data_IF_414534070952
#
_entry.id   IF_414534070952
#
_cell.length_a   1.000
_cell.length_b   1.000
_cell.length_c   1.000
_cell.angle_alpha   90.00
_cell.angle_beta   90.00
_cell.angle_gamma   90.00
#
_symmetry.space_group_name_H-M   'P 1'
#
loop_
_entity.id
_entity.type
_entity.pdbx_description
1 polymer ?
#
# COMPACT_ATOMS: atom_id res chain seq x y z
N UNK A 1 6.08 18.76 15.28
CA UNK A 1 7.46 17.72 15.86
C UNK A 1 6.40 16.72 16.04
N UNK A 2 6.04 16.39 17.40
CA UNK A 2 5.59 16.02 18.30
C UNK A 2 4.43 15.04 18.10
N UNK A 3 3.52 15.84 16.55
CA UNK A 3 1.94 15.57 16.18
C UNK A 3 2.50 14.59 14.92
N UNK A 4 3.38 14.85 14.27
CA UNK A 4 4.20 14.03 13.16
C UNK A 4 4.60 12.30 14.00
N UNK A 5 5.50 13.22 14.93
CA UNK A 5 6.34 11.56 15.25
C UNK A 5 4.90 10.75 15.50
N UNK A 6 4.06 11.10 16.53
CA UNK A 6 2.79 10.33 16.94
C UNK A 6 2.32 9.65 15.75
N UNK A 7 1.87 10.45 14.28
CA UNK A 7 1.20 10.10 13.50
C UNK A 7 1.82 8.78 12.81
N UNK A 8 3.28 9.00 12.41
CA UNK A 8 3.86 7.69 11.71
C UNK A 8 4.29 7.03 12.52
N UNK A 9 4.71 6.84 14.06
CA UNK A 9 4.44 5.75 14.91
C UNK A 9 2.55 4.93 15.04
N UNK A 10 1.64 5.65 14.39
CA UNK A 10 0.41 4.93 14.75
C UNK A 10 0.42 4.44 13.11
N UNK A 11 0.84 5.29 11.95
CA UNK A 11 0.78 4.23 10.75
C UNK A 11 1.92 3.31 10.60
N UNK A 12 3.03 3.33 11.16
CA UNK A 12 3.99 2.29 11.50
C UNK A 12 3.34 0.71 12.00
N UNK A 13 2.93 1.20 13.01
CA UNK A 13 1.91 0.08 13.91
C UNK A 13 1.05 -0.45 13.17
N UNK A 14 -0.24 0.12 12.17
CA UNK A 14 -0.63 -0.32 10.89
C UNK A 14 -0.21 -1.01 9.67
N UNK A 15 0.71 -0.72 9.78
CA UNK A 15 1.66 -1.52 9.11
C UNK A 15 2.21 -2.57 9.56
N UNK A 16 2.14 -2.99 10.93
CA UNK A 16 3.06 -4.48 11.50
C UNK A 16 1.32 -5.04 11.52
N UNK A 17 -0.03 -4.18 12.01
CA UNK A 17 -0.83 -5.16 11.64
C UNK A 17 -1.56 -5.81 10.08
N UNK A 18 -1.03 -5.12 9.01
CA UNK A 18 -1.26 -5.28 7.32
C UNK A 18 -0.35 -6.72 7.56
N UNK A 19 0.89 -6.96 7.73
CA UNK A 19 1.61 -7.92 7.82
C UNK A 19 1.45 -8.94 8.70
N UNK A 20 0.40 -8.92 9.68
CA UNK A 20 -0.37 -10.22 10.29
C UNK A 20 -1.13 -10.72 9.82
N UNK A 21 -1.97 -9.75 9.17
CA UNK A 21 -2.84 -10.31 8.20
C UNK A 21 -2.36 -10.68 7.55
N UNK A 22 -1.75 -10.41 6.45
CA UNK A 22 -1.15 -11.24 5.08
C UNK A 22 -0.27 -12.79 5.85
N UNK A 23 0.14 -12.87 7.03
CA UNK A 23 0.70 -13.83 7.63
C UNK A 23 -0.79 -15.25 7.75
N UNK A 24 -1.59 -14.26 8.33
CA UNK A 24 -2.92 -14.92 8.76
C UNK A 24 -3.68 -15.66 7.56
N UNK A 25 -3.84 -15.10 6.07
CA UNK A 25 -4.25 -15.49 5.06
C UNK A 25 -3.72 -15.99 4.20
N UNK A 26 -2.04 -16.07 4.27
CA UNK A 26 -1.61 -17.00 3.84
C UNK A 26 -1.46 -18.67 4.33
N UNK A 27 -1.56 -18.73 5.40
CA UNK A 27 -1.95 -19.80 6.41
C UNK A 27 -3.00 -20.59 6.00
N UNK A 28 -4.09 -19.78 6.32
CA UNK A 28 -5.23 -20.22 5.44
C UNK A 28 -5.43 -20.72 4.03
N UNK A 29 -4.92 -19.87 2.95
CA UNK A 29 -4.68 -20.38 1.55
C UNK A 29 -3.49 -21.88 1.38
N UNK A 30 -2.80 -22.26 2.33
CA UNK A 30 -2.12 -23.07 2.15
C UNK A 30 -2.68 -24.21 2.74
N UNK A 31 -3.49 -24.42 3.94
CA UNK A 31 -4.28 -25.36 4.70
C UNK A 31 -5.56 -25.81 3.82
N UNK A 32 -6.08 -24.93 2.72
CA UNK A 32 -7.12 -25.20 1.94
C UNK A 32 -7.02 -26.09 0.73
N UNK A 33 -5.58 -26.54 0.14
CA UNK A 33 -5.01 -27.08 -0.71
C UNK A 33 -6.21 -27.44 -1.97
N UNK A 34 -5.77 -25.95 -2.41
CA UNK A 34 -7.01 -25.40 -3.60
C UNK A 34 -6.58 -26.65 -4.95
N UNK A 35 -7.52 -27.26 -5.52
CA UNK A 35 -7.35 -27.72 -6.61
C UNK A 35 -6.48 -26.87 -7.86
N UNK A 36 -6.65 -25.79 -7.84
CA UNK A 36 -5.76 -24.51 -8.45
C UNK A 36 -5.13 -23.62 -8.16
N UNK A 37 -3.93 -23.72 -8.68
CA UNK A 37 -3.27 -22.22 -8.05
C UNK A 37 -3.55 -21.14 -9.08
N UNK A 38 -4.04 -19.74 -8.50
CA UNK A 38 -4.15 -18.89 -8.76
C UNK A 38 -2.83 -18.49 -8.74
N UNK A 39 -2.35 -17.53 -9.98
CA UNK A 39 -1.11 -16.41 -9.76
C UNK A 39 -0.75 -15.39 -9.34
N UNK A 40 -0.19 -15.40 -8.33
CA UNK A 40 -0.13 -13.98 -7.71
C UNK A 40 1.10 -13.30 -7.80
N UNK A 41 1.54 -12.95 -8.85
CA UNK A 41 2.75 -12.32 -9.64
C UNK A 41 2.47 -10.87 -9.05
N UNK A 42 1.41 -10.15 -9.45
CA UNK A 42 0.77 -8.67 -9.24
C UNK A 42 0.45 -8.54 -7.92
N UNK A 43 0.69 -9.47 -6.80
CA UNK A 43 0.33 -9.47 -5.60
C UNK A 43 2.11 -9.13 -5.33
N UNK A 44 3.19 -9.92 -5.70
CA UNK A 44 4.66 -9.99 -5.20
C UNK A 44 5.00 -8.80 -5.98
N UNK A 45 4.57 -7.95 -6.90
CA UNK A 45 5.28 -6.96 -7.44
C UNK A 45 4.47 -5.55 -6.70
N UNK A 46 3.38 -5.63 -6.45
CA UNK A 46 2.84 -4.58 -5.51
C UNK A 46 3.54 -5.01 -4.37
N UNK A 47 3.63 -5.53 -3.47
CA UNK A 47 4.20 -5.84 -2.03
C UNK A 47 5.69 -5.52 -2.03
N UNK A 48 6.42 -5.76 -3.52
CA UNK A 48 8.00 -5.23 -3.39
C UNK A 48 8.26 -3.54 -3.21
N UNK A 49 6.80 -2.92 -4.20
CA UNK A 49 6.60 -1.53 -4.78
C UNK A 49 6.36 -0.97 -3.19
N UNK A 50 5.10 -1.71 -2.36
CA UNK A 50 4.65 -1.26 -0.78
C UNK A 50 5.88 -1.02 -0.26
N UNK A 51 7.09 -2.05 -0.12
CA UNK A 51 8.02 -2.12 0.85
C UNK A 51 9.23 -1.37 0.16
N UNK A 52 9.23 -0.61 -1.11
CA UNK A 52 9.95 0.41 -1.41
C UNK A 52 9.83 1.86 -0.93
N UNK A 53 8.25 1.58 -1.24
CA UNK A 53 7.79 3.35 -0.57
C UNK A 53 7.73 3.36 0.92
N UNK A 54 7.33 2.43 1.45
CA UNK A 54 7.97 2.36 3.32
C UNK A 54 8.99 2.81 3.41
N UNK A 55 9.84 2.18 2.51
CA UNK A 55 11.82 2.77 3.30
C UNK A 55 11.83 4.08 3.04
N UNK A 56 11.15 4.38 2.03
CA UNK A 56 11.39 5.78 1.43
C UNK A 56 10.62 6.75 1.94
N UNK A 57 9.46 6.67 2.27
CA UNK A 57 9.04 7.47 3.23
C UNK A 57 9.17 7.57 4.94
N UNK A 58 9.73 6.37 5.27
CA UNK A 58 10.50 6.33 6.92
C UNK A 58 11.62 7.59 6.69
N UNK A 59 12.72 7.29 5.42
CA UNK A 59 13.96 8.15 5.29
C UNK A 59 14.04 9.35 5.24
N UNK A 60 12.84 9.79 4.58
CA UNK A 60 12.18 10.64 3.90
C UNK A 60 11.61 11.71 5.18
N UNK A 61 10.77 11.20 5.92
CA UNK A 61 10.39 11.44 7.25
C UNK A 61 11.56 12.23 8.11
N UNK A 62 12.53 10.89 7.99
CA UNK A 62 14.21 11.37 9.09
C UNK A 62 14.57 12.43 8.76
N UNK A 63 14.71 12.77 7.07
CA UNK A 63 15.25 13.83 6.66
C UNK A 63 14.23 14.99 6.46
N UNK A 64 13.01 14.86 6.88
CA UNK A 64 12.17 16.24 6.26
C UNK A 64 12.01 16.87 5.19
N UNK A 65 12.20 15.54 3.91
CA UNK A 65 12.29 16.15 2.87
C UNK A 65 11.19 16.15 2.01
N UNK A 66 10.51 17.06 1.74
CA UNK A 66 9.04 17.40 1.23
C UNK A 66 8.82 17.14 -0.11
N UNK A 67 10.32 17.45 -0.85
CA UNK A 67 10.25 17.18 -2.44
C UNK A 67 9.85 15.43 -2.33
N UNK A 68 10.82 15.01 -1.90
CA UNK A 68 11.01 13.22 -2.19
C UNK A 68 9.59 13.02 -1.26
N UNK A 69 9.03 13.56 -0.32
CA UNK A 69 7.79 13.05 0.27
C UNK A 69 7.10 13.08 -1.23
N UNK A 70 7.08 14.20 -1.90
CA UNK A 70 5.45 14.37 -3.28
C UNK A 70 5.78 12.67 -4.06
N UNK A 71 7.10 12.95 -4.54
CA UNK A 71 7.21 11.47 -5.16
C UNK A 71 6.48 10.47 -4.53
N UNK A 72 6.82 9.89 -3.50
CA UNK A 72 6.83 8.92 -3.05
C UNK A 72 4.53 8.66 -2.84
N UNK A 73 3.75 9.93 -2.94
CA UNK A 73 2.23 10.12 -2.69
C UNK A 73 2.26 9.67 -4.62
N UNK A 74 2.82 10.12 -5.35
CA UNK A 74 2.34 9.72 -6.56
C UNK A 74 2.91 8.39 -6.70
N UNK A 75 3.97 7.46 -6.23
CA UNK A 75 4.17 6.00 -7.11
C UNK A 75 3.08 5.19 -6.47
N UNK A 76 2.73 5.50 -5.23
CA UNK A 76 1.48 4.95 -4.69
C UNK A 76 0.12 4.53 -5.86
N UNK A 77 -0.16 5.55 -6.74
CA UNK A 77 -0.55 5.07 -7.86
C UNK A 77 -0.84 3.86 -8.81
N UNK A 78 0.62 3.76 -8.91
CA UNK A 78 1.16 2.01 -9.35
C UNK A 78 1.02 1.40 -8.19
N UNK A 79 0.71 1.01 -6.48
CA UNK A 79 0.07 0.14 -6.30
C UNK A 79 -1.28 -0.25 -6.43
N UNK A 80 -2.39 1.19 -6.19
CA UNK A 80 -3.45 0.74 -6.71
C UNK A 80 -3.57 0.40 -7.80
N UNK A 81 -2.99 0.38 -9.07
CA UNK A 81 -3.09 0.25 -10.16
C UNK A 81 -3.24 -1.37 -10.31
N UNK A 82 -1.88 -2.01 -10.08
CA UNK A 82 -1.31 -3.13 -9.92
C UNK A 82 -2.70 -4.07 -8.85
N UNK A 83 -3.30 -3.44 -7.85
CA UNK A 83 -4.39 -4.12 -6.90
C UNK A 83 -5.50 -4.49 -8.21
N UNK A 84 -6.00 -2.93 -8.73
CA UNK A 84 -7.07 -2.88 -9.56
C UNK A 84 -6.94 -4.25 -10.43
N UNK A 85 -6.01 -4.13 -11.18
CA UNK A 85 -5.64 -5.44 -12.19
C UNK A 85 -5.84 -6.40 -11.37
N UNK A 86 -5.39 -6.64 -10.31
CA UNK A 86 -5.35 -8.49 -9.53
C UNK A 86 -6.57 -8.77 -9.44
N UNK A 87 -7.50 -7.69 -9.14
CA UNK A 87 -8.96 -7.98 -8.53
C UNK A 87 -9.71 -8.10 -9.82
N UNK A 88 -9.62 -7.76 -10.90
CA UNK A 88 -10.06 -7.90 -12.76
C UNK A 88 -10.00 -9.39 -12.58
N UNK A 89 -8.79 -9.91 -12.57
CA UNK A 89 -8.34 -11.39 -13.13
C UNK A 89 -8.93 -12.01 -12.32
N UNK A 90 -8.78 -11.63 -10.31
CA UNK A 90 -9.46 -12.92 -9.40
C UNK A 90 -10.74 -12.82 -9.97
N UNK A 91 -11.48 -11.79 -10.61
CA UNK A 91 -13.13 -12.16 -10.43
C UNK A 91 -12.85 -13.07 -11.84
N UNK A 92 -12.04 -12.77 -12.57
CA UNK A 92 -12.23 -13.92 -13.97
C UNK A 92 -12.20 -15.34 -13.67
N UNK A 93 -10.82 -15.53 -12.81
CA UNK A 93 -11.14 -16.98 -12.20
C UNK A 93 -12.48 -17.62 -11.29
N UNK A 94 -12.52 -16.74 -10.28
CA UNK A 94 -14.03 -16.98 -10.00
C UNK A 94 -15.33 -17.26 -11.00
N UNK A 95 -15.42 -17.02 -11.97
CA UNK A 95 -16.33 -17.08 -12.89
C UNK A 95 -16.17 -18.24 -13.37
N UNK A 96 -14.75 -18.53 -14.06
CA UNK A 96 -14.39 -19.55 -14.49
C UNK A 96 -14.44 -20.92 -13.76
N UNK A 97 -14.25 -21.03 -12.13
CA UNK A 97 -14.17 -21.96 -11.83
C UNK A 97 -14.94 -21.55 -10.05
N UNK A 98 -15.86 -21.72 -9.69
CA UNK A 98 -16.59 -21.51 -8.26
C UNK A 98 -15.91 -22.24 -7.29
N UNK A 99 -15.25 -23.01 -7.51
CA UNK A 99 -14.36 -24.15 -6.28
C UNK A 99 -13.35 -23.64 -5.80
N UNK A 100 -12.87 -22.34 -6.17
CA UNK A 100 -11.73 -21.60 -5.69
C UNK A 100 -12.34 -20.07 -5.28
N UNK A 101 -13.88 -19.80 -5.40
CA UNK A 101 -13.98 -18.63 -4.60
C UNK A 101 -13.27 -18.50 -3.28
N UNK A 102 -13.12 -19.26 -2.01
CA UNK A 102 -12.98 -19.35 -1.21
C UNK A 102 -11.61 -18.76 -0.80
N UNK A 103 -10.57 -19.71 -1.37
CA UNK A 103 -9.26 -19.50 -1.55
C UNK A 103 -8.97 -17.97 -2.61
N UNK A 104 -9.91 -17.42 -3.09
CA UNK A 104 -9.84 -16.35 -4.17
C UNK A 104 -9.72 -15.24 -3.50
N UNK A 105 -10.94 -15.18 -2.46
CA UNK A 105 -11.23 -14.42 -1.42
C UNK A 105 -9.84 -14.06 -0.28
N UNK A 106 -9.69 -14.98 0.32
CA UNK A 106 -8.02 -15.00 1.06
C UNK A 106 -7.17 -14.59 0.53
N UNK A 107 -6.80 -14.40 -1.08
CA UNK A 107 -5.46 -14.16 -1.98
C UNK A 107 -6.34 -12.66 -2.14
N UNK A 108 -7.46 -12.39 -2.11
CA UNK A 108 -8.13 -10.59 -2.42
C UNK A 108 -7.67 -9.99 -1.10
N UNK A 109 -7.93 -10.41 0.13
CA UNK A 109 -7.31 -9.59 1.34
C UNK A 109 -6.24 -9.57 1.27
N UNK A 110 -5.44 -10.68 0.80
CA UNK A 110 -3.41 -10.53 0.97
C UNK A 110 -3.36 -8.91 0.31
N UNK A 111 -4.04 -9.40 -1.17
CA UNK A 111 -3.58 -7.90 -1.81
C UNK A 111 -4.22 -6.49 -1.43
N UNK A 112 -5.46 -6.72 -0.69
CA UNK A 112 -5.60 -5.51 -0.03
C UNK A 112 -4.74 -4.66 0.95
N UNK A 113 -4.47 -5.98 1.88
CA UNK A 113 -3.37 -5.67 2.87
C UNK A 113 -1.98 -4.88 2.37
N UNK A 114 -1.28 -5.84 0.98
CA UNK A 114 -0.08 -5.06 0.39
C UNK A 114 -0.73 -3.31 -0.29
N UNK A 115 -1.83 -3.30 -0.63
CA UNK A 115 -2.24 -1.66 -0.97
C UNK A 115 -2.23 -1.22 0.00
N UNK A 116 -3.13 -1.39 1.57
CA UNK A 116 -2.84 -0.62 2.31
C UNK A 116 -1.69 -0.43 3.10
N UNK A 117 -0.61 -1.04 2.67
CA UNK A 117 1.16 -0.94 3.02
C UNK A 117 1.01 0.24 2.60
N UNK A 118 1.25 0.04 1.06
CA UNK A 118 1.33 1.54 0.41
C UNK A 118 0.84 3.11 1.13
N UNK A 119 -0.42 3.01 1.36
CA UNK A 119 -1.32 4.16 1.87
C UNK A 119 -0.82 4.65 2.90
N UNK A 120 -0.12 3.51 4.12
CA UNK A 120 0.23 4.13 5.37
C UNK A 120 1.96 4.32 4.82
N UNK A 121 2.40 4.06 4.09
CA UNK A 121 3.84 4.78 3.62
C UNK A 121 3.07 6.28 2.83
N UNK A 122 2.31 6.40 2.07
CA UNK A 122 1.88 7.68 1.26
C UNK A 122 1.43 8.44 2.47
N UNK A 123 0.95 8.21 3.77
CA UNK A 123 0.31 9.16 4.59
C UNK A 123 1.57 9.71 5.72
N UNK A 124 2.31 8.41 5.76
CA UNK A 124 3.44 8.82 6.37
C UNK A 124 4.35 10.39 5.96
N UNK A 125 4.35 10.07 3.95
CA UNK A 125 4.70 11.14 3.21
C UNK A 125 4.03 12.36 3.28
N UNK A 126 2.91 12.41 3.29
CA UNK A 126 1.75 13.80 3.25
C UNK A 126 2.14 14.28 4.51
N UNK A 127 2.46 13.71 5.92
CA UNK A 127 2.71 14.37 6.84
C UNK A 127 4.24 15.08 6.77
N UNK A 128 4.99 14.49 5.60
CA UNK A 128 6.36 15.48 5.99
C UNK A 128 6.11 16.54 5.42
N UNK A 129 5.49 16.45 4.16
CA UNK A 129 5.02 17.86 3.46
C UNK A 129 4.23 18.48 4.55
N UNK A 130 3.11 18.12 4.79
CA UNK A 130 2.17 18.72 6.33
C UNK A 130 3.31 19.92 7.11
N UNK A 131 4.21 18.82 7.78
CA UNK A 131 5.40 19.75 8.86
C UNK A 131 5.81 20.84 7.75
N UNK A 132 6.40 20.28 6.86
CA UNK A 132 7.54 21.45 5.86
C UNK A 132 6.84 22.59 5.93
N UNK A 133 5.68 22.18 4.90
CA UNK A 133 4.99 23.53 3.91
C UNK A 133 3.57 24.23 5.30
N UNK A 134 3.54 23.21 5.90
CA UNK A 134 2.37 23.59 6.87
C UNK A 134 0.71 23.87 5.98
N UNK A 135 0.43 22.83 4.88
CA UNK A 135 -0.61 22.74 3.87
C UNK A 135 -0.90 20.85 3.55
N UNK A 136 -2.08 20.94 4.18
CA UNK A 136 -2.90 19.63 4.11
C UNK A 136 -3.01 19.29 2.57
N UNK A 137 -2.07 18.24 2.28
CA UNK A 137 -1.99 17.85 0.68
C UNK A 137 -2.75 16.84 0.24
N UNK A 138 -3.23 16.41 1.55
CA UNK A 138 -4.07 14.84 0.75
C UNK A 138 -5.29 14.87 0.29
N UNK A 139 -5.81 16.27 -0.16
CA UNK A 139 -6.84 16.24 -1.15
C UNK A 139 -6.44 16.89 -2.47
N UNK A 140 -5.18 17.46 -2.71
CA UNK A 140 -4.47 18.00 -3.70
C UNK A 140 -4.43 17.44 -4.72
N UNK A 141 -4.90 17.81 -6.21
CA UNK A 141 -4.46 16.83 -7.21
C UNK A 141 -2.99 16.72 -7.45
N UNK A 142 -2.66 15.93 -8.06
CA UNK A 142 -1.06 15.34 -8.11
C UNK A 142 -0.15 16.29 -8.45
N UNK A 143 -0.80 17.08 -9.40
CA UNK A 143 0.32 18.27 -10.03
C UNK A 143 -0.12 19.33 -9.17
N UNK A 144 -0.78 19.67 -8.44
CA UNK A 144 -0.51 20.74 -7.57
C UNK A 144 0.33 20.46 -6.34
N UNK A 145 0.28 19.38 -5.63
CA UNK A 145 0.64 18.55 -4.92
C UNK A 145 2.63 18.41 -5.33
N UNK A 146 2.99 18.19 -6.01
CA UNK A 146 4.25 18.41 -6.56
C UNK A 146 4.92 20.10 -7.14
N UNK A 147 4.01 20.80 -7.01
CA UNK A 147 4.14 22.30 -7.23
C UNK A 147 4.61 22.58 -5.92
N UNK A 148 3.59 22.01 -4.86
CA UNK A 148 3.39 23.16 -3.66
C UNK A 148 4.48 22.48 -2.61
N UNK A 149 4.88 21.18 -3.09
CA UNK A 149 6.22 20.35 -2.37
C UNK A 149 7.40 21.14 -2.64
N UNK A 150 7.33 21.78 -4.31
CA UNK A 150 8.90 22.17 -4.48
C UNK A 150 8.97 23.95 -4.26
N UNK A 151 8.02 24.50 -3.75
CA UNK A 151 7.99 25.56 -3.57
C UNK A 151 8.96 25.79 -1.99
#
# INVERSE_FOLDING_TARGET
>A
MVLAIAKAISNLERVGDEADHIAARIKKVVEVNAPYQINVAEIRIAGQMALGLLRRSLDTFARMDSKAAATIVADDLEIDNEFRGFVRKLNSYMSEDPRIISTALEILFIAKAVERIGDHAKNISEFVIYVDKGMDVRHLPHDQLIQEANK
#
